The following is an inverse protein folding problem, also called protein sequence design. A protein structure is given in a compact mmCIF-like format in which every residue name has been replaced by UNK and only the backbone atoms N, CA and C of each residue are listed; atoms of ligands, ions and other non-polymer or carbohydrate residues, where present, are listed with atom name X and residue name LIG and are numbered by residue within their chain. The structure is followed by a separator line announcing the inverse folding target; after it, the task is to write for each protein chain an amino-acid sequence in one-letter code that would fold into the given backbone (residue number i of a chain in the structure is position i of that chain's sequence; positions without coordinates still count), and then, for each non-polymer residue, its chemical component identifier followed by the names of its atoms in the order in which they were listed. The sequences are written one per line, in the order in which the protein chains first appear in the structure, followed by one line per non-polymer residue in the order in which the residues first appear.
data_IF_093960252284
#
_entry.id   IF_093960252284
#
_cell.length_a   1.000
_cell.length_b   1.000
_cell.length_c   1.000
_cell.angle_alpha   90.00
_cell.angle_beta   90.00
_cell.angle_gamma   90.00
#
_symmetry.space_group_name_H-M   'P 1'
#
loop_
_entity.id
_entity.type
_entity.pdbx_description
1 polymer ?
#
# COMPACT_ATOMS: atom_id res chain seq x y z
N UNK A 1 -62.20 -16.39 -20.99
CA UNK A 1 -61.82 -17.74 -21.46
C UNK A 1 -60.28 -17.35 -20.93
N UNK A 2 -59.66 -18.34 -20.00
CA UNK A 2 -60.43 -19.20 -18.82
C UNK A 2 -59.01 -19.55 -18.38
N UNK A 3 -58.67 -19.02 -17.12
CA UNK A 3 -58.94 -20.23 -15.67
C UNK A 3 -57.39 -20.59 -15.88
N UNK A 4 -56.62 -21.23 -14.66
CA UNK A 4 -56.21 -21.25 -13.64
C UNK A 4 -54.89 -20.91 -12.85
N UNK A 5 -54.99 -20.26 -11.69
CA UNK A 5 -54.99 -21.05 -10.66
C UNK A 5 -53.79 -22.18 -10.35
N UNK A 6 -52.99 -21.60 -9.03
CA UNK A 6 -53.28 -21.98 -7.34
C UNK A 6 -51.93 -21.40 -6.49
N UNK A 7 -52.42 -20.40 -5.60
CA UNK A 7 -51.40 -20.36 -4.72
C UNK A 7 -51.23 -20.79 -3.55
N UNK A 8 -49.91 -20.65 -3.06
CA UNK A 8 -49.78 -21.22 -1.51
C UNK A 8 -48.66 -20.67 -0.88
N UNK A 9 -47.85 -19.93 -0.27
CA UNK A 9 -48.56 -20.59 1.05
C UNK A 9 -47.55 -19.35 1.92
N UNK A 10 -48.51 -19.32 3.44
CA UNK A 10 -48.13 -18.69 4.74
C UNK A 10 -46.65 -17.69 4.94
N UNK A 11 -46.74 -16.05 5.02
CA UNK A 11 -46.24 -15.66 6.29
C UNK A 11 -47.07 -15.60 7.57
N UNK A 12 -46.59 -16.33 8.18
CA UNK A 12 -46.85 -15.90 9.80
C UNK A 12 -46.21 -14.52 10.27
N UNK A 13 -46.94 -13.96 10.63
CA UNK A 13 -46.64 -12.94 12.04
C UNK A 13 -46.14 -13.40 13.29
N UNK A 14 -44.48 -13.65 13.46
CA UNK A 14 -44.27 -13.84 14.61
C UNK A 14 -43.13 -13.58 14.80
N UNK A 15 -42.19 -12.06 14.83
CA UNK A 15 -40.88 -12.36 15.45
C UNK A 15 -40.77 -11.45 16.08
N UNK A 16 -41.66 -10.84 17.19
CA UNK A 16 -40.97 -10.06 18.44
C UNK A 16 -40.64 -10.87 19.59
N UNK A 17 -39.42 -11.31 19.57
CA UNK A 17 -38.55 -11.70 20.47
C UNK A 17 -37.35 -12.04 20.49
N UNK A 18 -36.49 -11.00 20.22
CA UNK A 18 -35.02 -11.49 19.46
C UNK A 18 -33.87 -10.27 19.35
N UNK A 19 -33.90 -9.73 20.54
CA UNK A 19 -33.14 -8.55 20.55
C UNK A 19 -32.33 -8.71 21.98
N UNK A 20 -32.41 -9.92 22.99
CA UNK A 20 -31.64 -10.23 24.24
C UNK A 20 -31.06 -11.47 24.24
N UNK A 21 -30.78 -12.38 23.25
CA UNK A 21 -29.58 -13.71 23.27
C UNK A 21 -28.73 -12.74 23.00
N UNK A 22 -28.35 -12.33 21.67
CA UNK A 22 -26.98 -12.15 21.13
C UNK A 22 -26.02 -10.90 21.51
N UNK A 23 -26.43 -9.85 22.74
CA UNK A 23 -25.76 -9.19 23.52
C UNK A 23 -25.04 -9.92 24.57
N UNK A 24 -25.45 -10.92 25.41
CA UNK A 24 -24.92 -11.77 26.69
C UNK A 24 -24.27 -12.74 26.12
N UNK A 25 -23.69 -12.96 24.61
CA UNK A 25 -22.73 -13.61 23.71
C UNK A 25 -21.49 -13.47 24.30
N UNK A 26 -21.01 -12.03 23.57
CA UNK A 26 -19.73 -11.78 24.26
C UNK A 26 -19.25 -10.84 25.30
N UNK A 27 -20.15 -10.89 26.49
CA UNK A 27 -20.33 -10.23 27.65
C UNK A 27 -19.59 -11.40 28.28
N UNK A 28 -20.33 -13.02 28.18
CA UNK A 28 -20.21 -13.90 29.00
C UNK A 28 -18.45 -14.49 28.45
N UNK A 29 -18.15 -14.36 27.15
CA UNK A 29 -16.72 -14.54 26.48
C UNK A 29 -15.24 -13.90 26.90
N UNK A 30 -16.19 -12.54 27.55
CA UNK A 30 -15.08 -11.31 27.96
C UNK A 30 -15.15 -12.11 29.56
N UNK A 31 -16.19 -12.54 29.91
CA UNK A 31 -16.04 -12.76 31.12
C UNK A 31 -15.14 -13.77 31.53
N UNK A 32 -15.24 -14.83 30.96
CA UNK A 32 -14.45 -16.36 30.98
C UNK A 32 -13.10 -15.47 30.39
N UNK A 33 -12.85 -14.93 29.58
CA UNK A 33 -11.43 -14.37 29.29
C UNK A 33 -10.87 -13.54 30.47
N UNK A 34 -11.69 -12.75 31.27
CA UNK A 34 -10.75 -11.84 32.30
C UNK A 34 -10.76 -12.97 34.29
N UNK A 35 -11.96 -13.56 34.06
CA UNK A 35 -11.47 -14.60 34.73
C UNK A 35 -10.37 -15.90 34.75
N UNK A 36 -10.26 -16.53 33.71
CA UNK A 36 -9.08 -16.83 33.27
C UNK A 36 -7.27 -16.31 33.32
N UNK A 37 -7.21 -14.71 33.50
CA UNK A 37 -6.44 -14.04 34.03
C UNK A 37 -6.33 -13.76 35.07
N UNK A 38 -7.26 -13.45 35.94
CA UNK A 38 -6.88 -13.27 37.38
C UNK A 38 -7.34 -14.37 38.24
N UNK A 39 -7.57 -15.17 38.13
CA UNK A 39 -7.84 -16.62 39.05
C UNK A 39 -9.18 -16.64 39.36
N UNK A 40 -10.01 -15.54 39.62
CA UNK A 40 -11.41 -15.50 39.98
C UNK A 40 -12.75 -16.01 39.18
N UNK A 41 -14.02 -15.99 39.45
CA UNK A 41 -15.28 -16.70 39.43
C UNK A 41 -15.89 -14.89 38.56
N UNK A 42 -16.18 -15.05 37.36
CA UNK A 42 -16.62 -13.67 36.96
C UNK A 42 -18.05 -13.34 37.58
N UNK A 43 -18.32 -12.20 37.80
CA UNK A 43 -19.80 -11.84 38.42
C UNK A 43 -19.98 -10.50 36.66
N UNK A 44 -21.40 -10.80 36.46
CA UNK A 44 -21.71 -9.94 34.79
C UNK A 44 -22.71 -9.09 35.65
N UNK A 45 -22.77 -8.19 34.67
CA UNK A 45 -24.33 -7.08 35.50
C UNK A 45 -25.37 -7.65 35.11
N UNK A 46 -26.20 -7.17 35.94
CA UNK A 46 -27.83 -6.91 35.27
C UNK A 46 -27.83 -6.29 34.35
N UNK A 47 -29.11 -6.43 33.51
CA UNK A 47 -29.45 -5.57 32.10
C UNK A 47 -29.41 -4.02 32.77
N UNK A 48 -29.41 -3.72 33.93
CA UNK A 48 -29.67 -2.41 34.62
C UNK A 48 -28.06 -2.04 34.97
N UNK A 49 -27.05 -2.63 34.42
CA UNK A 49 -25.43 -2.38 35.36
C UNK A 49 -25.31 -2.46 36.80
N UNK A 50 -26.60 -3.39 36.95
CA UNK A 50 -25.83 -3.67 38.77
C UNK A 50 -25.07 -4.98 39.15
N UNK A 51 -24.43 -5.10 39.70
CA UNK A 51 -24.03 -6.27 40.37
C UNK A 51 -24.17 -6.16 41.85
N UNK A 52 -24.72 -7.42 42.42
CA UNK A 52 -25.11 -7.76 43.96
C UNK A 52 -23.94 -8.59 44.10
N UNK A 53 -23.06 -8.46 45.33
CA UNK A 53 -21.87 -9.08 45.62
C UNK A 53 -22.22 -10.49 46.69
N UNK A 54 -21.53 -11.30 46.65
CA UNK A 54 -21.72 -12.78 47.20
C UNK A 54 -21.50 -11.93 48.88
N UNK A 55 -22.25 -12.51 50.17
CA UNK A 55 -22.28 -12.71 51.44
C UNK A 55 -20.85 -12.64 51.81
N UNK A 56 -20.47 -11.48 52.61
CA UNK A 56 -19.53 -11.24 53.01
C UNK A 56 -18.10 -10.82 52.53
N UNK A 57 -18.58 -10.24 51.32
CA UNK A 57 -18.04 -9.17 50.18
C UNK A 57 -17.76 -8.08 50.92
N UNK A 58 -16.99 -7.39 51.11
CA UNK A 58 -16.53 -5.94 51.70
C UNK A 58 -15.91 -4.68 50.86
N UNK A 59 -16.19 -3.49 50.89
CA UNK A 59 -15.94 -2.80 50.12
C UNK A 59 -14.31 -2.24 49.89
N UNK A 60 -13.54 -3.01 51.03
CA UNK A 60 -12.35 -3.36 51.12
C UNK A 60 -11.57 -4.28 50.02
N UNK A 61 -12.00 -5.33 50.09
CA UNK A 61 -12.11 -6.36 49.03
C UNK A 61 -11.67 -6.00 47.38
N UNK A 62 -12.25 -4.82 47.44
CA UNK A 62 -12.43 -4.39 45.56
C UNK A 62 -10.57 -4.14 45.45
N UNK A 63 -10.30 -4.25 44.52
CA UNK A 63 -9.25 -3.86 43.66
C UNK A 63 -9.19 -3.56 42.32
N UNK A 64 -8.27 -2.92 41.79
CA UNK A 64 -8.60 -2.70 40.31
C UNK A 64 -7.15 -3.52 39.60
N UNK A 65 -7.47 -4.33 38.89
CA UNK A 65 -6.65 -5.19 38.02
C UNK A 65 -6.50 -4.80 36.61
N UNK A 66 -5.37 -4.30 36.00
CA UNK A 66 -5.51 -4.14 34.54
C UNK A 66 -7.11 -3.16 33.74
N UNK A 67 -7.86 -3.50 33.21
CA UNK A 67 -9.35 -3.00 33.29
C UNK A 67 -10.29 -3.37 33.92
N UNK A 68 -10.26 -4.58 34.83
CA UNK A 68 -10.86 -5.38 35.67
C UNK A 68 -11.24 -5.05 37.19
N UNK A 69 -12.56 -4.85 37.43
CA UNK A 69 -12.54 -4.97 39.20
C UNK A 69 -11.90 -6.39 39.51
N UNK A 70 -11.20 -6.21 41.05
CA UNK A 70 -11.54 -7.86 41.17
C UNK A 70 -11.40 -8.05 42.90
N UNK A 71 -12.23 -8.48 43.27
CA UNK A 71 -12.92 -8.84 44.89
C UNK A 71 -12.48 -9.98 45.54
N UNK A 72 -11.52 -9.71 46.49
CA UNK A 72 -10.91 -11.06 47.25
C UNK A 72 -11.68 -11.08 48.39
N UNK A 73 -12.24 -12.63 48.92
CA UNK A 73 -13.21 -12.13 50.07
C UNK A 73 -12.04 -12.70 50.86
N UNK A 74 -12.15 -12.68 52.62
CA UNK A 74 -11.42 -12.99 53.61
C UNK A 74 -11.16 -14.56 53.89
N UNK A 75 -12.44 -15.44 52.67
CA UNK A 75 -12.02 -16.74 52.55
C UNK A 75 -11.01 -17.27 51.48
N UNK A 76 -10.67 -16.23 50.48
CA UNK A 76 -9.57 -16.59 49.46
C UNK A 76 -10.36 -16.61 48.39
N UNK A 77 -11.23 -16.41 48.54
CA UNK A 77 -12.33 -16.84 47.07
C UNK A 77 -12.36 -15.08 46.30
N UNK A 78 -12.09 -15.25 45.17
CA UNK A 78 -11.62 -14.06 43.99
C UNK A 78 -12.88 -13.99 43.38
N UNK A 79 -13.47 -13.23 43.23
CA UNK A 79 -14.61 -12.76 41.90
C UNK A 79 -13.77 -11.55 41.06
N UNK A 80 -14.45 -11.74 39.63
CA UNK A 80 -13.95 -10.55 38.62
C UNK A 80 -14.87 -10.01 38.41
N UNK A 81 -14.69 -8.85 38.09
CA UNK A 81 -15.88 -7.99 37.23
C UNK A 81 -15.00 -7.43 35.97
N UNK A 82 -15.52 -7.90 34.52
CA UNK A 82 -14.11 -7.92 33.33
C UNK A 82 -14.93 -6.12 33.15
N UNK A 83 -13.90 -5.44 32.86
CA UNK A 83 -13.59 -4.02 32.55
C UNK A 83 -14.35 -3.18 33.05
N UNK A 84 -14.38 -3.30 34.79
CA UNK A 84 -15.39 -2.97 35.27
C UNK A 84 -14.77 -1.23 35.96
N UNK A 85 -12.99 -1.57 35.55
CA UNK A 85 -12.56 -0.24 35.90
C UNK A 85 -12.69 0.80 34.84
N UNK A 86 -12.93 0.39 33.81
CA UNK A 86 -13.95 1.72 32.77
C UNK A 86 -15.01 1.84 32.89
N UNK A 87 -16.10 0.71 33.00
CA UNK A 87 -17.50 1.01 32.67
C UNK A 87 -17.88 0.33 34.27
N UNK A 88 -17.63 1.31 35.37
CA UNK A 88 -18.03 1.73 36.92
C UNK A 88 -19.65 0.06 37.31
N UNK A 89 -19.88 -0.47 37.17
CA UNK A 89 -20.54 -0.99 37.75
C UNK A 89 -21.95 -0.39 38.84
N UNK A 90 -22.95 -0.39 39.13
CA UNK A 90 -23.46 0.03 40.64
C UNK A 90 -23.70 -0.96 41.52
N UNK A 91 -23.03 -1.74 42.73
CA UNK A 91 -22.55 -2.58 43.26
C UNK A 91 -23.47 -2.36 44.88
N UNK A 92 -23.87 -3.20 44.83
CA UNK A 92 -25.04 -3.44 46.00
C UNK A 92 -24.76 -4.63 47.17
N UNK A 93 -23.97 -4.08 48.41
CA UNK A 93 -23.40 -4.63 49.28
C UNK A 93 -24.40 -5.17 50.34
N UNK A 94 -24.64 -6.29 50.65
CA UNK A 94 -25.47 -6.44 51.63
C UNK A 94 -26.73 -5.76 51.73
N UNK A 95 -27.55 -5.45 50.44
CA UNK A 95 -28.87 -5.02 50.55
C UNK A 95 -28.49 -3.16 50.20
N UNK A 96 -27.10 -3.01 50.44
CA UNK A 96 -26.91 -1.62 50.47
C UNK A 96 -26.56 -1.46 48.75
N UNK A 97 -27.14 -0.01 47.89
CA UNK A 97 -26.51 0.28 46.77
C UNK A 97 -25.47 1.48 46.48
N UNK A 98 -24.49 1.01 46.57
CA UNK A 98 -23.17 1.86 46.03
C UNK A 98 -23.34 2.59 44.59
N UNK A 99 -23.52 3.88 44.31
CA UNK A 99 -23.47 4.32 43.27
C UNK A 99 -22.22 4.15 42.39
N UNK A 100 -21.83 4.18 41.41
CA UNK A 100 -20.65 3.67 40.42
C UNK A 100 -19.77 5.42 40.74
N UNK A 101 -20.46 6.48 40.94
CA UNK A 101 -19.69 7.57 41.08
C UNK A 101 -19.04 7.59 42.53
N UNK A 102 -19.17 6.91 43.62
CA UNK A 102 -18.90 6.54 44.90
C UNK A 102 -17.69 5.35 44.44
N UNK A 103 -17.99 4.58 44.21
CA UNK A 103 -17.04 3.71 43.84
C UNK A 103 -15.83 4.02 43.01
N UNK A 104 -16.08 4.72 42.19
CA UNK A 104 -14.69 5.62 40.84
C UNK A 104 -13.75 6.24 42.11
N UNK A 105 -14.56 7.05 43.15
CA UNK A 105 -13.99 7.97 44.49
C UNK A 105 -13.23 6.91 45.01
N UNK A 106 -13.51 6.08 45.41
CA UNK A 106 -12.87 5.49 46.31
C UNK A 106 -11.52 4.53 45.82
N UNK A 107 -12.16 4.11 44.65
CA UNK A 107 -11.07 3.06 43.96
C UNK A 107 -9.72 4.10 43.65
N UNK A 108 -9.84 5.89 43.47
CA UNK A 108 -9.03 6.52 43.33
C UNK A 108 -8.32 7.06 44.29
N UNK A 109 -8.70 6.55 45.82
CA UNK A 109 -8.16 7.27 46.84
C UNK A 109 -8.84 8.62 47.15
N UNK A 110 -9.75 9.13 46.46
CA UNK A 110 -10.14 10.32 46.56
C UNK A 110 -11.36 10.18 47.52
N UNK A 111 -11.30 10.37 49.01
CA UNK A 111 -12.07 10.07 49.92
C UNK A 111 -13.83 11.08 49.41
N UNK A 112 -14.26 10.73 48.88
CA UNK A 112 -15.98 11.32 48.35
C UNK A 112 -16.45 12.52 49.75
N UNK A 113 -16.35 13.25 49.28
CA UNK A 113 -17.51 14.27 50.04
C UNK A 113 -18.38 14.05 50.46
N UNK A 114 -18.65 13.44 52.31
CA UNK A 114 -19.38 13.39 53.09
C UNK A 114 -20.79 12.70 52.68
N UNK A 115 -21.35 11.33 53.36
CA UNK A 115 -22.80 11.45 53.06
C UNK A 115 -23.34 12.38 53.02
N UNK A 116 -24.70 12.28 51.86
CA UNK A 116 -26.19 13.28 52.34
C UNK A 116 -26.63 13.38 53.81
N UNK A 117 -26.86 14.28 54.33
CA UNK A 117 -27.16 14.75 55.80
C UNK A 117 -28.63 14.40 55.59
N UNK A 118 -28.93 13.70 56.04
CA UNK A 118 -30.81 13.24 56.34
C UNK A 118 -31.42 14.52 56.72
N UNK A 119 -32.51 14.72 56.68
CA UNK A 119 -33.29 16.09 57.01
C UNK A 119 -33.05 16.78 58.15
N UNK A 120 -32.49 18.16 57.85
CA UNK A 120 -31.98 19.09 59.12
C UNK A 120 -32.42 18.84 60.34
N UNK A 121 -31.93 18.66 61.31
CA UNK A 121 -32.23 18.28 62.54
C UNK A 121 -31.18 19.81 62.83
N UNK A 122 -31.75 21.03 62.63
CA UNK A 122 -31.34 22.15 63.30
C UNK A 122 -31.92 22.10 65.27
N UNK A 123 -30.37 22.07 65.80
CA UNK A 123 -30.38 22.27 67.30
C UNK A 123 -30.72 23.41 67.62
N UNK A 124 -32.24 24.42 67.32
CA UNK A 124 -32.43 25.45 67.69
C UNK A 124 -32.77 25.28 69.01
N UNK A 125 -31.97 25.48 70.34
CA UNK A 125 -31.66 25.90 71.21
C UNK A 125 -32.60 27.23 71.29
N UNK A 126 -34.13 27.28 72.29
CA UNK A 126 -34.98 27.83 72.39
C UNK A 126 -34.63 29.25 73.17
N UNK A 127 -33.99 30.03 72.91
CA UNK A 127 -33.86 31.25 73.65
C UNK A 127 -34.74 32.09 74.40
N UNK A 128 -35.68 31.40 75.11
CA UNK A 128 -36.39 31.62 76.03
C UNK A 128 -36.21 32.74 77.43
N UNK A 129 -35.42 32.51 77.23
CA UNK A 129 -34.69 33.50 78.63
C UNK A 129 -34.45 34.99 78.08
N UNK A 130 -34.87 35.77 78.77
CA UNK A 130 -35.09 37.23 78.90
C UNK A 130 -33.43 37.86 78.30
N UNK A 131 -33.13 38.20 77.53
CA UNK A 131 -31.63 38.53 76.85
C UNK A 131 -31.40 39.62 78.03
N UNK A 132 -30.39 39.71 79.12
CA UNK A 132 -30.26 40.09 80.01
C UNK A 132 -29.64 41.70 79.05
N UNK A 133 -29.64 42.86 80.01
CA UNK A 133 -28.96 44.02 79.49
C UNK A 133 -27.52 44.15 78.50
N UNK A 134 -27.62 44.49 77.07
CA UNK A 134 -26.42 44.30 76.43
C UNK A 134 -25.53 45.47 77.26
N UNK A 135 -24.40 44.69 77.72
CA UNK A 135 -23.20 45.32 78.62
C UNK A 135 -22.90 46.49 77.44
N UNK A 136 -22.54 47.47 78.24
CA UNK A 136 -21.69 48.49 77.09
C UNK A 136 -20.30 47.84 76.50
N UNK A 137 -20.60 47.94 74.93
CA UNK A 137 -19.69 48.26 74.33
C UNK A 137 -18.29 48.50 75.15
N UNK A 138 -17.69 47.59 74.65
CA UNK A 138 -16.17 47.74 75.50
C UNK A 138 -15.68 48.66 74.06
N UNK A 139 -14.48 49.43 74.75
CA UNK A 139 -14.10 49.94 73.69
C UNK A 139 -13.33 49.53 72.21
N UNK A 140 -13.67 49.55 71.08
CA UNK A 140 -13.35 49.18 70.22
C UNK A 140 -11.94 49.14 69.92
N UNK A 141 -10.67 48.41 70.61
CA UNK A 141 -9.54 48.55 70.49
C UNK A 141 -8.84 49.02 69.02
N UNK A 142 -7.85 49.68 68.63
CA UNK A 142 -7.62 50.14 67.51
C UNK A 142 -7.91 49.70 66.44
N UNK A 143 -9.00 49.97 65.47
CA UNK A 143 -9.30 48.75 64.36
C UNK A 143 -7.74 48.94 63.20
N UNK A 144 -7.03 48.22 63.37
CA UNK A 144 -5.96 47.98 62.01
C UNK A 144 -6.18 48.91 61.14
N UNK A 145 -5.95 50.15 60.29
CA UNK A 145 -6.09 50.64 59.61
C UNK A 145 -6.24 50.01 58.20
N UNK A 146 -7.62 50.74 57.21
CA UNK A 146 -7.70 49.20 56.21
C UNK A 146 -6.74 48.71 54.76
N UNK A 147 -5.57 48.51 55.49
CA UNK A 147 -4.28 48.59 54.54
C UNK A 147 -3.76 46.84 54.65
N UNK A 148 -3.61 46.94 56.10
CA UNK A 148 -2.77 45.35 56.47
C UNK A 148 -3.73 44.10 55.89
N UNK A 149 -4.45 43.85 55.00
CA UNK A 149 -4.82 43.10 54.89
C UNK A 149 -4.35 42.97 53.18
N UNK A 150 -3.11 43.18 53.41
CA UNK A 150 -2.89 42.85 51.29
C UNK A 150 -2.71 41.45 51.14
N UNK A 151 -3.82 40.79 50.98
CA UNK A 151 -4.05 39.90 49.66
C UNK A 151 -3.12 40.35 48.47
N UNK A 152 -2.22 39.51 48.33
CA UNK A 152 -1.76 39.32 47.09
C UNK A 152 -2.53 39.14 46.47
N UNK A 153 -2.84 39.65 45.64
CA UNK A 153 -4.08 39.63 44.23
C UNK A 153 -3.41 38.71 43.40
N UNK A 154 -3.68 37.15 43.97
CA UNK A 154 -3.20 35.97 43.07
C UNK A 154 -3.28 36.63 41.60
N UNK A 155 -2.04 36.68 41.60
CA UNK A 155 -2.13 36.55 40.04
C UNK A 155 -2.89 35.48 39.24
N UNK A 156 -3.41 35.51 39.11
CA UNK A 156 -5.05 34.84 37.68
C UNK A 156 -3.90 35.14 36.41
N UNK A 157 -2.77 34.47 36.67
CA UNK A 157 -1.96 33.68 35.05
C UNK A 157 -3.28 32.83 34.69
N UNK A 158 -4.02 33.62 33.71
CA UNK A 158 -4.51 32.78 32.46
C UNK A 158 -3.56 31.93 32.19
N UNK A 159 -4.20 30.55 32.22
CA UNK A 159 -3.07 29.14 31.79
C UNK A 159 -3.98 29.08 30.88
N UNK A 160 -3.90 29.78 29.65
CA UNK A 160 -4.15 29.57 28.24
C UNK A 160 -4.21 28.06 27.77
N UNK A 161 -4.74 27.15 27.39
CA UNK A 161 -4.44 25.94 26.86
C UNK A 161 -3.05 26.08 25.98
N UNK A 162 -1.85 25.31 26.12
CA UNK A 162 -1.27 25.42 24.98
C UNK A 162 -1.83 24.84 23.28
N UNK A 163 -1.59 25.22 22.54
CA UNK A 163 -2.31 24.99 21.41
C UNK A 163 -2.42 23.55 21.22
N UNK A 164 -3.42 22.85 21.00
CA UNK A 164 -3.33 21.19 20.70
C UNK A 164 -2.52 20.92 19.89
N UNK A 165 -1.37 20.56 20.08
CA UNK A 165 -0.17 19.79 19.23
C UNK A 165 -0.66 18.69 18.68
N UNK A 166 -0.77 18.53 17.41
CA UNK A 166 -1.58 17.62 16.72
C UNK A 166 -0.23 16.99 15.26
N UNK A 167 0.16 16.17 15.52
CA UNK A 167 0.95 14.96 14.91
C UNK A 167 0.85 15.24 13.11
N UNK A 168 1.25 15.80 12.41
CA UNK A 168 1.12 15.53 10.84
C UNK A 168 0.83 13.86 10.47
N UNK A 169 0.45 13.93 9.51
CA UNK A 169 0.54 12.60 8.44
C UNK A 169 0.48 12.68 7.06
N UNK A 170 0.86 11.64 6.54
CA UNK A 170 1.63 11.24 4.74
C UNK A 170 0.86 10.20 4.97
N UNK A 171 0.37 9.98 3.09
CA UNK A 171 0.57 8.48 2.34
C UNK A 171 0.55 8.56 1.56
N UNK A 172 0.62 7.69 0.90
CA UNK A 172 1.32 7.88 -0.94
C UNK A 172 0.03 6.59 -1.73
N UNK A 173 -1.03 7.68 -2.36
CA UNK A 173 -1.93 6.77 -3.31
C UNK A 173 -1.16 6.87 -4.83
N UNK A 174 -1.42 5.35 -5.11
CA UNK A 174 -0.68 4.62 -6.63
C UNK A 174 -1.72 4.44 -7.47
N UNK A 175 -1.29 4.32 -8.63
CA UNK A 175 -2.19 3.51 -9.46
C UNK A 175 -2.25 2.22 -9.08
N UNK A 176 -0.88 1.51 -8.78
CA UNK A 176 -1.06 -0.13 -8.06
C UNK A 176 -1.08 0.24 -6.75
N UNK A 177 -1.50 0.74 -5.86
CA UNK A 177 -1.72 0.85 -4.39
C UNK A 177 -3.01 1.85 -4.21
N UNK A 178 -4.38 2.00 -4.23
CA UNK A 178 -4.89 2.90 -4.63
C UNK A 178 -5.59 3.11 -2.86
N UNK A 179 -4.75 2.59 -2.00
CA UNK A 179 -4.76 3.10 -0.20
C UNK A 179 -3.69 3.79 0.35
N UNK A 180 -3.86 5.01 0.73
CA UNK A 180 -2.98 5.87 0.95
C UNK A 180 -2.05 5.17 2.08
N UNK A 181 -0.35 4.61 1.38
CA UNK A 181 0.65 4.24 2.18
C UNK A 181 1.60 4.95 2.85
N UNK A 182 2.44 4.83 4.22
CA UNK A 182 3.25 5.20 4.41
C UNK A 182 4.81 4.84 3.14
N UNK A 183 4.13 3.42 2.93
CA UNK A 183 5.71 3.04 1.90
C UNK A 183 4.72 2.75 0.56
N UNK A 184 4.95 3.61 -0.31
CA UNK A 184 4.27 3.27 -1.44
C UNK A 184 5.13 2.66 -2.67
N UNK A 185 4.42 1.79 -3.44
CA UNK A 185 4.87 1.70 -4.37
C UNK A 185 4.21 2.19 -6.41
N UNK A 186 5.01 2.37 -7.19
CA UNK A 186 4.63 2.61 -8.40
C UNK A 186 5.24 1.36 -9.04
N UNK A 187 4.73 1.43 -10.52
CA UNK A 187 5.64 0.79 -11.58
C UNK A 187 5.47 1.53 -12.95
N UNK A 188 6.60 1.44 -13.71
CA UNK A 188 7.20 1.88 -15.09
C UNK A 188 7.49 0.62 -16.07
N UNK A 189 7.76 1.26 -16.75
CA UNK A 189 8.50 0.04 -18.23
C UNK A 189 9.11 0.88 -19.09
N UNK A 190 10.21 0.47 -19.73
CA UNK A 190 11.26 0.47 -20.52
C UNK A 190 10.65 0.42 -21.89
N UNK A 191 9.40 -0.59 -22.09
CA UNK A 191 8.63 -0.56 -23.66
C UNK A 191 8.44 0.75 -23.80
N UNK A 192 7.79 1.89 -23.30
CA UNK A 192 7.34 3.13 -23.16
C UNK A 192 8.34 4.36 -23.81
N UNK A 193 9.67 3.61 -23.91
CA UNK A 193 10.23 4.66 -23.99
C UNK A 193 10.68 5.03 -25.28
N UNK A 194 10.68 6.48 -25.37
CA UNK A 194 10.81 7.16 -26.76
C UNK A 194 12.62 6.35 -27.27
N UNK A 195 12.89 6.86 -28.69
CA UNK A 195 14.33 6.85 -29.08
C UNK A 195 15.02 7.74 -28.54
N UNK A 196 16.29 7.50 -27.99
CA UNK A 196 17.40 8.62 -27.53
C UNK A 196 18.19 8.79 -28.26
N UNK A 197 19.28 9.91 -27.68
CA UNK A 197 20.73 9.80 -28.39
C UNK A 197 21.72 8.89 -28.63
N UNK A 198 21.26 8.08 -29.93
CA UNK A 198 22.15 6.88 -30.28
C UNK A 198 21.43 5.30 -29.41
N UNK A 199 19.99 5.69 -28.47
CA UNK A 199 19.59 4.52 -28.25
C UNK A 199 18.31 4.53 -28.66
N UNK A 200 17.71 2.98 -29.48
CA UNK A 200 17.02 2.69 -29.29
C UNK A 200 15.59 3.38 -28.61
N UNK A 201 14.21 3.03 -29.22
CA UNK A 201 12.90 3.13 -28.30
C UNK A 201 12.48 1.85 -28.10
N UNK A 202 11.52 1.62 -26.37
CA UNK A 202 11.20 0.84 -26.14
C UNK A 202 10.25 -0.22 -26.94
N UNK A 203 10.25 -1.57 -26.72
CA UNK A 203 9.58 -2.46 -27.58
C UNK A 203 8.11 -2.08 -27.75
N UNK A 204 7.49 -1.15 -27.01
CA UNK A 204 5.97 -0.61 -27.54
C UNK A 204 6.56 1.14 -27.37
N UNK A 205 7.14 1.85 -27.76
CA UNK A 205 7.23 2.94 -27.46
C UNK A 205 5.83 3.88 -28.13
N UNK A 206 5.01 3.61 -28.52
CA UNK A 206 4.31 4.17 -29.01
C UNK A 206 2.98 4.11 -27.49
N UNK A 207 3.19 2.89 -26.45
CA UNK A 207 2.40 3.43 -25.27
C UNK A 207 2.91 4.45 -24.44
N UNK A 208 2.58 4.67 -23.09
CA UNK A 208 3.27 5.65 -22.19
C UNK A 208 3.31 4.90 -20.85
N UNK A 209 3.49 3.41 -20.81
CA UNK A 209 4.08 2.83 -19.59
C UNK A 209 5.56 3.19 -18.97
N UNK A 210 6.36 3.95 -19.34
CA UNK A 210 7.55 4.98 -18.71
C UNK A 210 7.09 6.39 -17.81
N UNK A 211 5.76 6.37 -17.68
CA UNK A 211 4.92 7.09 -17.00
C UNK A 211 3.97 6.62 -15.91
N UNK A 212 3.99 7.13 -14.93
CA UNK A 212 3.15 6.72 -13.74
C UNK A 212 2.44 8.42 -13.28
N UNK A 213 1.39 7.95 -12.61
CA UNK A 213 0.72 8.84 -11.45
C UNK A 213 0.60 8.85 -10.21
N UNK A 214 0.32 9.60 -9.27
CA UNK A 214 -0.31 9.25 -7.87
C UNK A 214 -0.51 10.57 -7.19
N UNK A 215 -0.80 10.49 -5.62
CA UNK A 215 -1.48 11.80 -5.39
C UNK A 215 -0.82 11.19 -4.14
N UNK A 216 0.45 12.48 -3.16
CA UNK A 216 0.21 12.25 -1.89
C UNK A 216 -0.69 12.85 -1.30
N UNK A 217 -1.07 12.16 0.04
CA UNK A 217 -2.20 12.51 0.80
C UNK A 217 -1.82 13.02 2.27
N UNK A 218 -1.78 13.90 2.84
CA UNK A 218 -1.87 14.25 3.65
C UNK A 218 -2.56 15.44 5.01
N UNK A 219 -2.20 15.41 6.37
CA UNK A 219 -3.19 16.06 6.96
C UNK A 219 -1.89 16.42 8.36
N UNK A 220 -2.49 17.66 8.11
CA UNK A 220 -1.44 18.84 9.14
C UNK A 220 -2.37 19.60 9.99
N UNK A 221 -2.89 19.35 10.99
CA UNK A 221 -3.68 19.95 11.62
C UNK A 221 -3.37 21.37 12.29
N UNK A 222 -2.14 21.65 12.47
CA UNK A 222 -1.41 22.66 12.76
C UNK A 222 -0.67 23.38 12.01
N UNK A 223 -0.90 23.01 10.69
CA UNK A 223 -0.56 23.84 9.41
C UNK A 223 0.41 23.55 9.25
N UNK A 224 0.97 23.84 7.50
CA UNK A 224 2.57 22.78 6.78
C UNK A 224 2.92 24.19 7.12
N UNK A 225 4.47 23.97 7.83
CA UNK A 225 5.58 24.73 7.47
C UNK A 225 6.36 24.21 6.27
N UNK A 226 6.59 23.27 6.13
CA UNK A 226 7.41 22.58 4.92
C UNK A 226 6.85 21.47 4.41
N UNK A 227 7.03 21.32 3.13
CA UNK A 227 7.31 20.15 2.43
C UNK A 227 8.54 19.20 2.12
N UNK A 228 8.69 18.19 1.99
CA UNK A 228 10.46 18.16 1.52
C UNK A 228 10.24 16.89 0.58
N UNK A 229 10.62 16.56 -0.80
CA UNK A 229 11.24 15.18 -1.26
C UNK A 229 12.47 15.24 -1.62
N UNK A 230 13.15 13.77 -1.07
CA UNK A 230 14.35 13.59 -1.00
C UNK A 230 15.64 14.98 -0.16
N UNK A 231 15.05 15.38 0.63
CA UNK A 231 15.46 16.69 1.81
C UNK A 231 15.14 17.97 0.75
N UNK A 232 14.90 17.77 -0.40
CA UNK A 232 14.51 19.36 -1.25
C UNK A 232 13.33 20.08 -0.85
N UNK A 233 13.43 21.19 -0.86
CA UNK A 233 11.99 22.06 -0.41
C UNK A 233 11.34 22.08 -1.74
N UNK A 234 9.78 21.49 -1.06
CA UNK A 234 8.73 22.11 -2.64
C UNK A 234 8.31 23.17 -2.32
N UNK A 235 8.43 24.20 -3.30
CA UNK A 235 8.28 25.41 -3.62
C UNK A 235 6.78 25.70 -4.45
N UNK A 236 6.16 24.72 -5.02
CA UNK A 236 5.04 25.37 -5.86
C UNK A 236 5.24 23.60 -7.13
N UNK A 237 3.70 24.06 -7.30
CA UNK A 237 3.44 22.68 -8.63
C UNK A 237 3.91 22.94 -9.95
N UNK A 238 4.39 21.99 -10.62
CA UNK A 238 5.76 22.30 -12.00
C UNK A 238 6.96 21.80 -11.24
N UNK A 239 7.24 21.90 -9.95
CA UNK A 239 8.94 21.84 -9.30
C UNK A 239 8.76 19.80 -9.87
N UNK A 240 10.14 19.55 -10.71
CA UNK A 240 11.03 18.30 -11.08
C UNK A 240 11.81 17.92 -9.37
N UNK A 241 12.27 16.47 -9.35
CA UNK A 241 12.75 15.91 -8.25
C UNK A 241 13.50 14.85 -9.33
N UNK A 242 14.51 15.21 -9.89
CA UNK A 242 15.00 14.27 -10.57
C UNK A 242 16.06 13.11 -9.22
N UNK A 243 15.86 11.71 -10.10
CA UNK A 243 15.82 10.68 -9.45
C UNK A 243 17.04 9.95 -10.56
N UNK A 244 18.11 9.22 -10.13
CA UNK A 244 19.19 7.98 -10.65
C UNK A 244 18.49 7.82 -12.78
N UNK A 245 17.04 7.53 -12.43
CA UNK A 245 16.43 6.45 -13.45
C UNK A 245 15.50 7.74 -14.15
N UNK A 246 14.63 8.49 -13.79
CA UNK A 246 13.51 9.52 -13.69
C UNK A 246 13.04 10.89 -13.13
N UNK A 247 12.15 11.52 -13.48
CA UNK A 247 12.08 12.47 -12.58
C UNK A 247 10.37 13.03 -12.51
N UNK A 248 10.29 12.90 -11.13
CA UNK A 248 8.98 13.17 -10.80
C UNK A 248 8.60 14.71 -10.35
N UNK A 249 7.77 15.14 -10.81
CA UNK A 249 7.08 16.35 -10.85
C UNK A 249 5.55 16.39 -10.19
N UNK A 250 6.01 17.45 -9.05
CA UNK A 250 4.26 17.35 -8.61
C UNK A 250 3.65 18.52 -9.68
N UNK A 251 2.46 18.32 -9.81
CA UNK A 251 1.94 18.47 -10.69
C UNK A 251 0.17 19.48 -10.08
N UNK A 252 0.04 19.32 -9.42
CA UNK A 252 -1.01 19.95 -8.36
C UNK A 252 -0.47 20.21 -6.52
N UNK A 253 -0.94 21.01 -6.07
CA UNK A 253 -0.65 21.30 -4.59
C UNK A 253 -1.87 21.97 -4.25
N UNK A 254 -2.82 21.24 -3.08
CA UNK A 254 -3.72 21.93 -2.85
C UNK A 254 -3.65 21.38 -0.90
N UNK A 255 -3.48 22.69 -0.16
CA UNK A 255 -3.07 22.35 1.33
C UNK A 255 -4.53 22.16 2.24
N UNK A 256 -5.70 22.96 1.33
CA UNK A 256 -6.99 22.86 1.90
C UNK A 256 -7.49 21.27 2.07
N UNK A 257 -7.63 20.71 0.63
CA UNK A 257 -7.59 19.20 0.80
C UNK A 257 -6.54 18.31 1.34
N UNK A 258 -5.71 18.93 1.19
CA UNK A 258 -4.41 17.96 1.89
C UNK A 258 -3.97 16.61 0.95
N UNK A 259 -3.81 17.28 -0.33
CA UNK A 259 -3.83 16.41 -1.46
C UNK A 259 -2.41 17.32 -2.74
N UNK A 260 -1.35 16.14 -3.05
CA UNK A 260 -0.68 16.60 -3.81
C UNK A 260 -0.08 15.66 -5.20
N UNK A 261 -1.11 16.23 -6.51
CA UNK A 261 -0.60 15.36 -7.62
C UNK A 261 0.48 15.22 -8.28
N UNK A 262 1.18 14.27 -8.23
CA UNK A 262 2.43 13.96 -9.15
C UNK A 262 2.18 12.83 -10.19
N UNK A 263 3.41 12.91 -11.07
CA UNK A 263 3.50 12.11 -12.40
C UNK A 263 5.41 11.79 -11.94
N UNK A 264 5.20 10.75 -12.36
CA UNK A 264 6.99 9.97 -13.27
C UNK A 264 7.38 9.91 -14.36
N UNK A 265 8.50 9.97 -14.71
CA UNK A 265 8.56 10.19 -16.24
C UNK A 265 9.55 9.01 -15.89
N UNK A 266 10.28 7.58 -16.54
CA UNK A 266 11.70 6.99 -16.98
C UNK A 266 12.25 7.64 -17.78
N UNK A 267 13.40 8.21 -17.46
CA UNK A 267 14.14 9.40 -18.69
C UNK A 267 15.13 8.34 -18.85
N UNK A 268 15.69 7.14 -18.90
CA UNK A 268 16.60 5.95 -18.96
C UNK A 268 16.27 4.80 -19.29
N UNK A 269 16.82 3.98 -19.98
CA UNK A 269 16.59 2.25 -20.10
C UNK A 269 17.61 1.98 -18.76
N UNK A 270 17.53 0.18 -18.15
CA UNK A 270 18.29 0.04 -17.34
C UNK A 270 18.93 -1.41 -17.79
N UNK A 271 20.28 -1.61 -17.77
CA UNK A 271 21.03 -2.47 -18.13
C UNK A 271 21.58 -2.94 -16.42
N UNK A 272 20.89 -4.63 -16.70
CA UNK A 272 21.15 -5.48 -15.79
C UNK A 272 20.35 -6.11 -14.66
N UNK A 273 18.57 -5.81 -14.85
CA UNK A 273 17.70 -5.91 -14.20
C UNK A 273 16.92 -4.98 -13.14
N UNK A 274 16.05 -5.70 -12.20
CA UNK A 274 14.75 -3.98 -12.07
C UNK A 274 15.69 -3.33 -10.67
N UNK A 275 16.06 -2.20 -11.11
CA UNK A 275 16.21 -1.37 -10.25
C UNK A 275 15.31 -0.35 -9.71
N UNK A 276 14.81 0.26 -8.64
CA UNK A 276 14.16 1.07 -8.45
C UNK A 276 14.26 2.80 -7.85
N UNK A 277 13.86 3.41 -8.18
CA UNK A 277 13.87 4.63 -7.23
C UNK A 277 13.36 4.74 -6.26
N UNK A 278 13.80 6.25 -5.72
CA UNK A 278 12.58 5.86 -3.90
C UNK A 278 13.42 7.74 -3.64
N UNK A 279 11.75 8.11 -3.60
CA UNK A 279 11.76 9.27 -3.05
C UNK A 279 10.98 9.23 -1.83
N UNK A 280 11.57 10.04 -1.21
CA UNK A 280 11.83 10.31 0.69
C UNK A 280 10.74 11.31 0.91
N UNK A 281 9.17 11.54 0.95
CA UNK A 281 8.53 13.28 1.07
C UNK A 281 8.46 13.12 2.75
N UNK A 282 8.80 14.05 3.22
CA UNK A 282 8.38 14.37 4.50
C UNK A 282 7.77 15.80 4.42
N UNK A 283 6.99 15.61 5.79
CA UNK A 283 5.89 16.56 6.04
C UNK A 283 6.42 17.40 7.09
N UNK A 284 6.24 18.77 7.49
CA UNK A 284 6.61 19.39 8.95
C UNK A 284 5.40 20.26 8.87
N UNK A 285 5.11 20.23 10.21
CA UNK A 285 4.24 21.48 10.76
C UNK A 285 5.06 22.21 10.90
N UNK A 286 3.91 23.77 11.51
CA UNK A 286 4.46 24.63 11.96
C UNK A 286 4.90 24.79 13.51
N UNK A 287 5.00 23.70 14.40
CA UNK A 287 5.41 23.31 15.70
C UNK A 287 6.60 22.39 15.69
N UNK A 288 6.49 21.77 14.38
CA UNK A 288 8.11 21.15 14.18
C UNK A 288 7.83 19.28 14.28
N UNK A 289 6.82 19.02 14.48
CA UNK A 289 6.32 17.98 13.99
C UNK A 289 6.25 17.23 12.80
N UNK A 290 6.80 15.98 12.67
CA UNK A 290 7.22 15.22 11.21
C UNK A 290 6.72 14.03 11.09
N UNK A 291 6.14 13.64 9.57
CA UNK A 291 5.47 12.78 9.11
C UNK A 291 6.32 12.23 8.03
N UNK A 292 6.49 11.06 7.17
CA UNK A 292 7.42 10.68 6.45
C UNK A 292 6.56 9.21 5.63
N UNK A 293 6.59 9.74 4.29
CA UNK A 293 6.57 8.24 3.42
C UNK A 293 7.36 7.84 2.15
N UNK A 294 7.63 7.12 1.75
CA UNK A 294 8.77 6.82 0.91
C UNK A 294 7.81 6.53 -0.63
N UNK A 295 7.72 6.52 -1.55
CA UNK A 295 7.36 6.06 -2.95
C UNK A 295 8.69 5.64 -3.38
N UNK A 296 8.35 3.99 -4.00
CA UNK A 296 9.56 3.44 -4.46
C UNK A 296 8.85 3.00 -5.77
N UNK A 297 9.61 3.73 -6.82
CA UNK A 297 9.04 3.68 -8.12
C UNK A 297 10.28 2.08 -8.50
N UNK A 298 9.43 1.00 -8.97
CA UNK A 298 10.49 -0.53 -9.86
C UNK A 298 9.85 0.04 -11.04
N UNK A 299 11.22 -0.13 -12.18
CA UNK A 299 11.28 0.25 -13.26
C UNK A 299 11.53 -1.52 -14.37
N UNK A 300 10.56 -1.89 -15.02
CA UNK A 300 10.21 -3.05 -15.39
C UNK A 300 11.34 -2.89 -16.96
N UNK A 301 12.06 -3.41 -17.16
CA UNK A 301 13.10 -3.79 -18.37
C UNK A 301 12.37 -4.52 -19.22
N UNK A 302 12.46 -4.06 -20.69
CA UNK A 302 11.84 -4.57 -22.02
C UNK A 302 12.73 -5.84 -22.49
N UNK A 303 11.78 -5.79 -23.73
CA UNK A 303 12.94 -7.32 -24.61
C UNK A 303 12.62 -6.92 -25.59
N UNK A 304 13.69 -7.47 -26.23
CA UNK A 304 13.63 -6.96 -28.15
C UNK A 304 12.53 -8.63 -28.43
N UNK A 305 12.29 -8.08 -29.79
CA UNK A 305 11.45 -8.56 -30.11
C UNK A 305 11.81 -9.36 -31.54
N UNK A 306 12.49 -10.25 -32.07
CA UNK A 306 12.96 -10.90 -33.28
C UNK A 306 12.10 -10.99 -34.07
N UNK A 307 11.55 -10.51 -35.37
CA UNK A 307 10.65 -10.99 -36.46
C UNK A 307 11.98 -11.85 -37.35
N UNK A 308 10.87 -12.20 -38.18
CA UNK A 308 11.67 -13.27 -39.82
C UNK A 308 11.98 -12.53 -40.33
N UNK A 309 13.22 -13.43 -41.08
CA UNK A 309 13.87 -12.82 -42.58
C UNK A 309 13.37 -13.49 -43.49
N UNK A 310 13.58 -13.10 -44.57
CA UNK A 310 13.81 -13.75 -45.56
C UNK A 310 14.73 -13.20 -46.72
N UNK A 311 15.32 -13.83 -47.76
CA UNK A 311 15.58 -13.57 -48.62
C UNK A 311 16.51 -14.36 -49.54
N UNK A 312 16.59 -14.10 -50.80
CA UNK A 312 16.49 -14.86 -51.99
C UNK A 312 18.54 -14.86 -53.17
N UNK A 313 18.63 -16.08 -52.97
CA UNK A 313 20.03 -16.11 -53.98
C UNK A 313 19.94 -16.68 -55.60
N UNK A 314 20.08 -15.52 -56.48
CA UNK A 314 19.65 -15.94 -57.62
C UNK A 314 20.51 -17.08 -58.24
N UNK A 315 19.97 -17.85 -58.92
CA UNK A 315 20.17 -19.06 -59.79
C UNK A 315 21.48 -18.67 -60.49
N UNK A 316 22.48 -19.73 -60.21
CA UNK A 316 24.08 -19.37 -60.41
C UNK A 316 24.76 -18.11 -60.21
N UNK A 317 24.05 -17.96 -58.98
CA UNK A 317 24.80 -16.92 -58.53
C UNK A 317 25.58 -17.45 -57.72
N UNK A 318 26.95 -17.10 -57.13
CA UNK A 318 28.04 -17.46 -56.12
C UNK A 318 28.75 -16.26 -55.53
N UNK A 319 28.40 -14.86 -55.68
CA UNK A 319 28.98 -14.07 -54.78
C UNK A 319 28.28 -14.44 -53.96
N UNK A 320 28.77 -13.70 -52.60
CA UNK A 320 28.24 -13.06 -51.30
C UNK A 320 27.00 -12.49 -51.63
N UNK A 321 25.48 -13.33 -50.93
CA UNK A 321 24.74 -12.10 -50.75
C UNK A 321 24.75 -11.36 -49.13
N UNK A 322 24.27 -10.42 -49.00
CA UNK A 322 24.60 -9.56 -47.90
C UNK A 322 22.98 -8.77 -47.57
N UNK A 323 23.14 -8.54 -46.31
CA UNK A 323 21.89 -7.95 -45.84
C UNK A 323 22.18 -7.94 -44.25
N UNK A 324 21.05 -7.51 -43.25
CA UNK A 324 21.12 -7.21 -42.31
C UNK A 324 19.76 -7.70 -41.79
N UNK A 325 19.68 -8.82 -40.64
CA UNK A 325 18.34 -9.45 -39.76
C UNK A 325 17.67 -8.90 -38.76
N UNK A 326 18.64 -7.60 -38.33
CA UNK A 326 18.13 -6.50 -37.27
C UNK A 326 17.28 -5.58 -37.47
N UNK A 327 17.96 -4.94 -39.23
CA UNK A 327 17.25 -4.08 -39.45
C UNK A 327 16.23 -4.07 -40.83
N UNK A 328 16.23 -5.34 -41.32
CA UNK A 328 15.92 -5.89 -42.28
C UNK A 328 16.18 -5.33 -43.17
N UNK A 329 17.45 -4.38 -43.52
CA UNK A 329 18.10 -3.90 -44.92
C UNK A 329 18.73 -4.89 -45.72
N UNK A 330 18.25 -4.67 -47.12
CA UNK A 330 18.48 -5.62 -48.39
C UNK A 330 18.22 -7.14 -48.17
N UNK A 331 17.10 -7.80 -47.23
CA UNK A 331 16.49 -8.65 -47.32
C UNK A 331 15.29 -8.57 -48.16
N UNK A 332 14.78 -9.61 -48.66
CA UNK A 332 13.18 -10.03 -49.38
C UNK A 332 12.38 -9.41 -47.84
N UNK A 333 12.48 -9.42 -46.94
CA UNK A 333 11.66 -9.21 -45.91
C UNK A 333 11.03 -8.26 -45.87
N UNK A 334 12.64 -6.95 -46.00
CA UNK A 334 12.53 -5.70 -45.89
C UNK A 334 12.00 -5.53 -44.50
N UNK A 335 11.60 -4.17 -44.30
CA UNK A 335 10.83 -3.45 -43.05
C UNK A 335 9.84 -4.42 -42.02
N UNK A 336 9.47 -5.40 -42.84
CA UNK A 336 8.30 -6.17 -42.17
C UNK A 336 9.26 -7.34 -41.29
N UNK A 337 10.44 -7.83 -41.39
CA UNK A 337 11.66 -8.34 -40.90
C UNK A 337 12.45 -7.80 -40.01
N UNK A 338 12.33 -6.62 -40.10
CA UNK A 338 13.09 -5.59 -39.25
C UNK A 338 13.17 -6.01 -37.17
N UNK A 339 13.80 -6.03 -37.07
CA UNK A 339 13.38 -6.04 -35.35
C UNK A 339 13.29 -5.23 -34.40
N UNK A 340 12.67 -5.51 -33.23
CA UNK A 340 12.38 -4.35 -31.89
C UNK A 340 13.51 -4.38 -30.82
N UNK A 341 14.18 -3.49 -30.34
CA UNK A 341 15.76 -3.69 -30.07
C UNK A 341 15.55 -4.08 -28.03
N UNK A 342 13.92 -3.04 -28.19
CA UNK A 342 14.22 -2.79 -26.41
C UNK A 342 14.57 -1.85 -26.51
N UNK A 343 14.44 -0.54 -25.37
CA UNK A 343 15.26 0.20 -25.33
C UNK A 343 16.96 0.41 -24.70
N UNK A 344 17.52 -0.83 -24.65
CA UNK A 344 18.58 -1.32 -23.80
C UNK A 344 19.32 -1.86 -25.26
N UNK A 345 19.06 -2.02 -26.86
CA UNK A 345 19.78 -2.19 -27.71
C UNK A 345 19.52 -4.01 -27.93
N UNK A 346 19.77 -4.46 -28.97
CA UNK A 346 20.05 -5.64 -29.09
C UNK A 346 20.90 -5.98 -29.87
N UNK A 347 21.55 -7.67 -29.60
CA UNK A 347 22.90 -8.18 -30.98
C UNK A 347 22.41 -9.62 -30.78
N UNK A 348 23.47 -9.99 -31.86
CA UNK A 348 23.29 -11.73 -32.14
C UNK A 348 23.98 -12.36 -31.60
N UNK A 349 23.30 -13.07 -30.37
CA UNK A 349 24.59 -13.99 -29.76
C UNK A 349 24.59 -15.38 -29.89
N UNK A 350 24.05 -15.64 -31.04
CA UNK A 350 23.62 -17.37 -31.30
C UNK A 350 23.09 -17.23 -32.89
N UNK A 351 23.73 -18.39 -34.32
CA UNK A 351 23.05 -18.78 -35.01
C UNK A 351 23.25 -20.27 -34.83
N UNK A 352 22.13 -21.14 -36.00
CA UNK A 352 22.05 -22.53 -35.99
C UNK A 352 21.50 -22.89 -37.33
N UNK A 353 21.96 -23.81 -37.99
CA UNK A 353 21.48 -23.97 -39.00
C UNK A 353 19.86 -25.28 -38.94
N UNK A 354 18.59 -24.97 -39.18
CA UNK A 354 18.02 -26.05 -39.78
C UNK A 354 17.68 -27.27 -40.43
N UNK A 355 18.50 -26.80 -41.71
CA UNK A 355 18.83 -27.80 -42.80
C UNK A 355 20.29 -28.80 -41.96
N UNK A 356 21.07 -28.50 -40.94
CA UNK A 356 22.19 -28.66 -40.60
C UNK A 356 22.05 -29.13 -39.27
N UNK A 357 21.00 -29.67 -38.51
CA UNK A 357 20.94 -29.27 -37.29
C UNK A 357 21.75 -29.58 -36.55
N UNK A 358 22.85 -29.91 -36.37
CA UNK A 358 24.21 -29.70 -35.49
C UNK A 358 25.12 -29.17 -36.03
N UNK A 359 24.77 -28.16 -36.55
CA UNK A 359 25.70 -26.96 -36.77
C UNK A 359 25.23 -25.48 -36.23
N UNK A 360 25.60 -25.26 -35.33
CA UNK A 360 25.51 -24.27 -34.64
C UNK A 360 26.83 -23.20 -34.35
N UNK A 361 26.62 -22.07 -33.71
CA UNK A 361 28.12 -20.74 -33.42
C UNK A 361 27.72 -19.94 -32.12
N UNK A 362 27.96 -20.20 -31.47
CA UNK A 362 28.00 -18.95 -30.69
C UNK A 362 28.97 -18.35 -29.96
N UNK A 363 30.09 -18.52 -30.64
CA UNK A 363 31.47 -18.14 -30.35
C UNK A 363 32.05 -17.10 -31.68
N UNK A 364 32.11 -15.43 -31.32
CA UNK A 364 32.38 -15.04 -32.29
C UNK A 364 33.89 -14.66 -32.30
N UNK A 365 34.58 -14.88 -33.55
CA UNK A 365 35.74 -14.91 -34.17
C UNK A 365 36.87 -13.33 -33.62
N UNK A 366 37.73 -13.97 -34.32
CA UNK A 366 38.83 -12.81 -33.79
C UNK A 366 38.36 -11.35 -34.98
N UNK A 367 37.61 -11.29 -35.72
CA UNK A 367 36.92 -10.89 -36.75
C UNK A 367 35.65 -10.22 -36.57
N UNK A 368 34.84 -10.76 -35.34
CA UNK A 368 33.49 -10.89 -34.59
C UNK A 368 32.33 -10.84 -35.77
N UNK A 369 32.25 -12.56 -35.64
CA UNK A 369 32.15 -13.04 -36.74
C UNK A 369 31.28 -14.78 -36.04
N UNK A 370 30.09 -14.63 -36.12
CA UNK A 370 29.36 -16.05 -36.46
C UNK A 370 29.48 -17.02 -37.50
N UNK A 371 29.66 -18.02 -37.83
CA UNK A 371 29.86 -18.92 -38.63
C UNK A 371 28.96 -20.59 -39.12
N UNK A 372 27.87 -20.46 -39.72
CA UNK A 372 27.12 -21.88 -39.82
C UNK A 372 27.04 -21.94 -41.07
N UNK A 373 27.52 -23.47 -41.68
CA UNK A 373 28.06 -24.16 -42.75
C UNK A 373 26.56 -24.69 -42.93
N UNK A 374 25.40 -24.29 -43.70
CA UNK A 374 24.09 -25.13 -44.20
C UNK A 374 24.00 -25.87 -45.40
N UNK A 375 23.36 -26.93 -45.87
CA UNK A 375 23.24 -27.35 -46.66
C UNK A 375 23.22 -26.41 -48.13
N UNK A 376 23.65 -25.61 -47.98
CA UNK A 376 23.72 -25.07 -49.77
C UNK A 376 24.87 -24.23 -49.72
N UNK A 377 24.90 -23.70 -48.32
CA UNK A 377 26.44 -22.62 -48.73
C UNK A 377 26.56 -22.13 -47.12
N UNK A 378 27.40 -21.34 -46.91
CA UNK A 378 27.86 -20.55 -45.26
C UNK A 378 27.26 -19.44 -45.24
N UNK A 379 26.47 -19.35 -44.29
CA UNK A 379 26.42 -17.74 -43.78
C UNK A 379 27.18 -17.30 -42.53
N UNK A 380 27.61 -16.35 -42.44
CA UNK A 380 28.36 -15.70 -41.27
C UNK A 380 27.36 -14.44 -41.59
N UNK A 381 28.00 -14.01 -40.38
CA UNK A 381 26.91 -13.02 -39.21
C UNK A 381 27.75 -12.91 -38.03
N UNK A 382 27.22 -10.99 -37.99
CA UNK A 382 27.72 -10.43 -36.77
C UNK A 382 26.95 -10.04 -35.62
N UNK A 383 27.57 -9.34 -34.59
CA UNK A 383 26.13 -8.91 -33.89
C UNK A 383 25.40 -8.00 -33.69
N UNK A 384 25.94 -6.76 -34.94
CA UNK A 384 24.70 -6.27 -35.22
C UNK A 384 23.58 -6.80 -36.49
N UNK A 385 23.71 -8.14 -36.64
CA UNK A 385 23.15 -8.63 -37.64
C UNK A 385 22.82 -8.39 -39.05
N UNK A 386 24.15 -7.90 -39.30
CA UNK A 386 24.72 -7.58 -40.61
C UNK A 386 25.43 -9.07 -41.22
N UNK A 387 24.93 -9.79 -41.78
CA UNK A 387 25.22 -11.29 -42.60
C UNK A 387 25.67 -10.98 -43.89
N UNK A 388 26.48 -12.38 -44.19
CA UNK A 388 26.97 -12.45 -45.84
C UNK A 388 26.51 -14.15 -45.79
N UNK A 389 26.06 -14.62 -47.20
CA UNK A 389 25.73 -16.43 -47.49
C UNK A 389 26.01 -16.16 -48.80
N UNK A 390 27.58 -17.28 -49.08
CA UNK A 390 27.54 -17.86 -50.14
C UNK A 390 27.39 -19.00 -50.14
N UNK A 391 26.69 -19.15 -51.15
CA UNK A 391 26.38 -20.78 -51.77
C UNK A 391 27.63 -21.59 -52.22
N UNK A 392 27.88 -22.65 -51.80
CA UNK A 392 28.60 -23.74 -51.92
C UNK A 392 28.59 -24.06 -53.90
N UNK A 393 30.02 -24.25 -54.93
CA UNK A 393 29.73 -25.08 -55.77
C UNK A 393 28.91 -26.27 -55.72
N UNK A 394 28.37 -26.25 -57.56
CA UNK A 394 27.94 -27.73 -57.17
C UNK A 394 26.42 -27.82 -56.42
N UNK A 395 25.73 -27.13 -55.60
CA UNK A 395 24.95 -27.27 -54.87
C UNK A 395 23.75 -27.14 -56.30
N UNK A 396 22.18 -28.23 -55.58
CA UNK A 396 21.06 -27.92 -56.71
C UNK A 396 20.46 -26.60 -57.45
N UNK A 397 20.28 -26.28 -58.41
CA UNK A 397 19.93 -25.13 -59.03
C UNK A 397 18.39 -24.98 -59.39
N UNK A 398 17.37 -25.89 -58.42
CA UNK A 398 16.23 -25.49 -59.00
C UNK A 398 15.19 -24.12 -57.95
N UNK A 399 14.77 -23.30 -58.67
CA UNK A 399 14.23 -22.35 -58.42
C UNK A 399 14.39 -21.18 -57.48
N UNK A 400 13.90 -19.83 -57.25
CA UNK A 400 14.02 -19.28 -56.13
C UNK A 400 13.73 -19.94 -54.87
N UNK A 401 14.79 -20.16 -53.79
CA UNK A 401 14.02 -20.52 -52.50
C UNK A 401 14.75 -19.88 -51.51
N UNK A 402 13.78 -19.26 -50.71
CA UNK A 402 13.48 -18.44 -49.61
C UNK A 402 14.65 -18.67 -48.06
N UNK A 403 15.56 -18.41 -48.21
CA UNK A 403 15.58 -18.14 -46.68
C UNK A 403 15.13 -18.06 -45.49
N UNK A 404 14.54 -18.58 -44.44
CA UNK A 404 14.03 -17.92 -43.39
C UNK A 404 14.74 -17.96 -42.55
N UNK A 405 15.16 -16.82 -41.50
CA UNK A 405 15.83 -16.78 -40.46
C UNK A 405 14.36 -16.85 -39.49
N UNK A 406 14.76 -17.40 -38.19
CA UNK A 406 13.42 -17.76 -37.82
C UNK A 406 13.88 -16.79 -36.18
N UNK A 407 12.78 -16.48 -35.15
CA UNK A 407 12.97 -15.91 -33.94
C UNK A 407 12.58 -16.85 -32.56
N UNK A 408 13.79 -17.95 -32.65
CA UNK A 408 13.60 -18.46 -31.36
C UNK A 408 14.90 -17.44 -30.86
N UNK A 409 15.26 -17.75 -29.14
CA UNK A 409 16.45 -17.36 -28.49
C UNK A 409 17.84 -17.78 -29.26
N UNK A 410 16.83 -18.61 -30.52
CA UNK A 410 18.33 -18.75 -31.47
C UNK A 410 17.70 -18.15 -32.89
N UNK A 411 18.87 -17.57 -33.67
CA UNK A 411 18.15 -17.04 -35.02
C UNK A 411 19.06 -18.56 -35.58
N UNK A 412 17.83 -18.91 -36.31
CA UNK A 412 17.54 -20.81 -36.83
C UNK A 412 17.53 -20.13 -38.42
N UNK A 413 18.46 -20.64 -39.04
CA UNK A 413 18.88 -20.16 -40.68
C UNK A 413 18.43 -21.84 -41.01
N UNK A 414 16.98 -21.73 -42.20
CA UNK A 414 16.56 -22.65 -43.08
C UNK A 414 16.17 -22.09 -44.56
N UNK A 415 16.12 -23.34 -45.25
CA UNK A 415 15.64 -23.34 -46.62
C UNK A 415 14.11 -24.41 -46.37
N UNK A 416 12.98 -23.82 -46.43
CA UNK A 416 12.08 -25.03 -46.79
C UNK A 416 11.57 -25.50 -48.63
N UNK A 417 11.42 -26.36 -48.34
CA UNK A 417 11.15 -27.66 -49.49
C UNK A 417 9.45 -27.05 -49.88
N UNK A 418 8.97 -26.95 -50.59
CA UNK A 418 7.34 -26.92 -50.81
C UNK A 418 7.39 -28.89 -51.13
N UNK A 419 6.63 -28.93 -49.88
CA UNK A 419 5.86 -29.70 -49.65
C UNK A 419 4.51 -29.77 -50.19
N UNK A 420 4.06 -30.08 -51.86
CA UNK A 420 3.16 -30.43 -52.27
C UNK A 420 1.56 -29.28 -51.99
N UNK A 421 1.35 -28.50 -52.27
CA UNK A 421 0.01 -27.92 -52.39
C UNK A 421 -0.34 -27.24 -53.55
N UNK A 422 -0.79 -27.03 -55.24
CA UNK A 422 -1.46 -26.34 -55.81
C UNK A 422 -1.07 -25.07 -55.88
N UNK A 423 -0.14 -24.15 -56.32
CA UNK A 423 0.20 -22.55 -57.07
C UNK A 423 -0.66 -21.66 -55.52
N UNK A 424 0.80 -21.46 -55.09
CA UNK A 424 0.46 -19.92 -54.72
C UNK A 424 1.66 -19.74 -55.08
N UNK A 425 1.49 -18.54 -55.40
CA UNK A 425 3.32 -17.56 -56.35
C UNK A 425 3.22 -17.47 -54.63
N UNK A 426 4.34 -16.34 -54.77
CA UNK A 426 4.62 -16.09 -53.37
C UNK A 426 4.29 -14.41 -53.53
N UNK A 427 2.63 -14.57 -52.53
CA UNK A 427 1.59 -13.57 -52.53
C UNK A 427 2.14 -13.20 -50.96
N UNK A 428 1.88 -11.70 -50.69
CA UNK A 428 2.19 -10.86 -49.60
C UNK A 428 0.83 -11.49 -48.87
N UNK A 429 0.28 -12.29 -47.96
CA UNK A 429 -0.40 -12.57 -47.09
C UNK A 429 -0.92 -13.69 -47.26
N UNK A 430 -0.86 -14.75 -46.07
CA UNK A 430 -2.25 -15.39 -46.04
C UNK A 430 -1.80 -16.01 -44.34
N UNK A 431 -1.71 -15.71 -43.08
CA UNK A 431 -1.93 -16.34 -41.77
C UNK A 431 -2.12 -17.85 -41.66
N UNK A 432 -1.67 -18.35 -40.61
CA UNK A 432 -2.17 -19.09 -39.98
C UNK A 432 -1.38 -19.78 -38.63
N UNK A 433 -1.07 -19.75 -37.28
CA UNK A 433 -1.85 -20.80 -36.04
C UNK A 433 0.05 -21.17 -35.76
N UNK A 434 0.36 -20.44 -34.43
CA UNK A 434 0.35 -21.10 -32.80
C UNK A 434 0.53 -20.30 -32.45
N UNK A 435 -0.16 -21.12 -31.31
CA UNK A 435 -0.82 -20.18 -30.16
C UNK A 435 0.02 -19.41 -29.03
N UNK A 436 -0.48 -18.41 -28.26
CA UNK A 436 0.44 -17.71 -26.75
C UNK A 436 0.86 -18.55 -25.83
N UNK A 437 1.68 -18.73 -25.55
CA UNK A 437 2.24 -19.16 -24.12
C UNK A 437 2.38 -18.59 -23.42
N UNK A 438 1.00 -18.82 -22.69
CA UNK A 438 1.21 -18.32 -21.09
C UNK A 438 1.40 -19.26 -20.45
N UNK A 439 1.94 -18.84 -19.34
CA UNK A 439 2.12 -18.98 -18.05
C UNK A 439 3.76 -20.37 -18.02
N UNK A 440 4.61 -19.91 -17.09
CA UNK A 440 4.49 -20.36 -15.87
C UNK A 440 5.27 -19.53 -14.83
N UNK A 441 4.79 -18.68 -14.04
CA UNK A 441 5.66 -18.51 -12.50
C UNK A 441 6.18 -19.37 -11.72
N UNK A 442 7.37 -19.39 -11.99
CA UNK A 442 7.77 -20.15 -11.01
C UNK A 442 8.59 -19.45 -9.80
N UNK A 443 8.12 -18.89 -8.28
CA UNK A 443 8.74 -18.60 -7.51
C UNK A 443 7.67 -18.64 -6.06
N UNK A 444 7.63 -19.65 -5.42
CA UNK A 444 7.21 -19.44 -3.90
C UNK A 444 8.02 -18.27 -3.00
#
# INVERSE_FOLDING_TARGET
MDYENIPGNGRDTANEAGSDRSQMVPEIAAAASAAARTGGTPLIADANGVIVLPAGATLDDIKVVGRDLVITLDNGQVFVIPEGAIDVPQIVIDGVAVPPLNLAALLIGDEPIQPAAGLPRSSGNNFFEDAGPIQNAHPIGDLLPPTEFGFVAERREEVLPQPLDRNPTIGIVTVNQPVATTDATASVAESGLPARNGEPAGSNAAANSETTSGTIVFNSPDGIASLTINGTVFTGPGQTFVSPRGTLTITTFDPATGTANFTYTLTDNIVGGTVADQFTVTLTDSDGDVATSRLTINAADDAPIARNDTDTVPAGTYTAQTGNVITGAATTSGAAGADTLGADNATITRIASNNVAANTDSSFDSAGNLQVSGQYGVLTIKADGSYSFTRNPGTPRRGQRCVHLYPDRLRRFGFDRDADHRHRRCDPGDHFGAAPGQRRDDRR
#
